data_IF_779580171615
#
_entry.id   IF_779580171615
#
_cell.length_a   1.000
_cell.length_b   1.000
_cell.length_c   1.000
_cell.angle_alpha   90.00
_cell.angle_beta   90.00
_cell.angle_gamma   90.00
#
_symmetry.space_group_name_H-M   'P 1'
#
loop_
_entity.id
_entity.type
_entity.pdbx_description
1 polymer ?
#
# COMPACT_ATOMS: atom_id res chain seq x y z
N UNK A 1 -40.99 14.35 -2.86
CA UNK A 1 -39.72 14.65 -3.95
C UNK A 1 -38.49 14.03 -3.09
N UNK A 2 -38.21 13.20 -2.80
CA UNK A 2 -37.22 12.63 -2.53
C UNK A 2 -35.63 12.71 -3.48
N UNK A 3 -35.18 13.77 -3.07
CA UNK A 3 -33.33 14.32 -3.25
C UNK A 3 -32.96 13.10 -3.24
N UNK A 4 -31.95 12.00 -4.27
CA UNK A 4 -31.18 11.54 -4.23
C UNK A 4 -30.10 12.10 -3.83
N UNK A 5 -29.51 12.95 -2.55
CA UNK A 5 -28.22 12.79 -1.78
C UNK A 5 -27.44 11.41 -2.49
N UNK A 6 -26.50 11.62 -3.70
CA UNK A 6 -25.64 10.86 -3.86
C UNK A 6 -24.86 11.29 -3.47
N UNK A 7 -24.33 10.28 -2.07
CA UNK A 7 -23.45 10.36 -1.12
C UNK A 7 -22.41 10.62 -1.60
N UNK A 8 -21.00 11.52 -1.23
CA UNK A 8 -20.13 11.91 -1.88
C UNK A 8 -19.09 10.47 -1.68
N UNK A 9 -18.24 10.30 -2.96
CA UNK A 9 -17.30 9.31 -3.00
C UNK A 9 -16.21 9.11 -1.43
N UNK A 10 -16.09 7.74 -0.82
CA UNK A 10 -15.26 8.03 0.14
C UNK A 10 -14.01 8.33 -0.47
N UNK A 11 -12.74 8.31 0.42
CA UNK A 11 -12.00 8.98 0.22
C UNK A 11 -10.58 7.95 0.44
N UNK A 12 -10.21 7.48 -0.38
CA UNK A 12 -9.05 6.64 -0.90
C UNK A 12 -7.54 7.43 -0.66
N UNK A 13 -6.55 6.96 0.52
CA UNK A 13 -5.34 7.71 0.61
C UNK A 13 -4.52 6.65 -0.11
N UNK A 14 -3.82 7.03 -1.10
CA UNK A 14 -3.06 5.97 -1.94
C UNK A 14 -1.65 6.64 -1.37
N UNK A 15 -1.11 5.84 -0.58
CA UNK A 15 1.21 6.21 -0.09
C UNK A 15 1.50 5.49 -1.21
N UNK A 16 2.31 6.10 -1.06
CA UNK A 16 3.88 5.90 -2.42
C UNK A 16 5.11 6.62 -1.71
N UNK A 17 6.39 5.75 -1.92
CA UNK A 17 7.71 6.60 -1.20
C UNK A 17 8.29 7.35 -1.93
N UNK A 18 8.81 8.55 -1.34
CA UNK A 18 9.56 9.43 -1.97
C UNK A 18 11.00 8.97 -2.39
N UNK A 19 11.42 7.76 -2.24
CA UNK A 19 12.92 7.37 -2.62
C UNK A 19 13.28 6.92 -3.99
N UNK A 20 14.31 6.98 -4.70
CA UNK A 20 14.42 6.69 -5.88
C UNK A 20 14.08 5.42 -6.16
N UNK A 21 13.75 4.52 -5.25
CA UNK A 21 13.13 3.25 -5.95
C UNK A 21 11.92 3.24 -6.17
N UNK A 22 11.18 4.04 -5.90
CA UNK A 22 9.49 4.66 -6.07
C UNK A 22 9.05 3.59 -5.96
N UNK A 23 7.57 3.53 -6.92
CA UNK A 23 6.89 2.63 -6.63
C UNK A 23 6.31 2.34 -8.16
N UNK A 24 6.03 0.93 -8.04
CA UNK A 24 5.55 -0.03 -9.50
C UNK A 24 4.56 0.54 -10.22
N UNK A 25 4.87 0.90 -11.10
CA UNK A 25 4.27 1.58 -12.19
C UNK A 25 2.61 0.35 -12.58
N UNK A 26 3.13 -0.47 -12.69
CA UNK A 26 2.17 -1.73 -13.27
C UNK A 26 0.70 -1.79 -11.82
N UNK A 27 1.69 -2.15 -10.53
CA UNK A 27 0.84 -2.12 -9.56
C UNK A 27 0.10 -0.81 -8.95
N UNK A 28 0.86 0.90 -9.34
CA UNK A 28 0.20 1.77 -8.97
C UNK A 28 -0.84 2.21 -9.65
N UNK A 29 -0.69 2.14 -11.12
CA UNK A 29 -1.73 2.33 -12.05
C UNK A 29 -2.66 1.34 -12.19
N UNK A 30 -2.65 0.00 -11.41
CA UNK A 30 -3.71 -1.14 -11.11
C UNK A 30 -4.61 -0.83 -9.86
N UNK A 31 -4.04 -0.18 -8.95
CA UNK A 31 -4.45 0.88 -7.62
C UNK A 31 -5.41 1.69 -8.19
N UNK A 32 -4.94 2.74 -8.82
CA UNK A 32 -5.19 3.77 -9.14
C UNK A 32 -6.85 3.89 -10.23
N UNK A 33 -6.48 3.30 -11.57
CA UNK A 33 -7.56 2.84 -12.05
C UNK A 33 -9.07 2.33 -11.44
N UNK A 34 -8.83 1.08 -10.88
CA UNK A 34 -9.45 0.23 -9.89
C UNK A 34 -10.11 0.78 -8.80
N UNK A 35 -9.73 1.71 -8.57
CA UNK A 35 -10.03 2.90 -7.30
C UNK A 35 -11.06 4.23 -7.39
N UNK A 36 -10.58 4.38 -8.70
CA UNK A 36 -10.95 5.91 -9.46
C UNK A 36 -12.21 6.09 -9.36
N UNK A 37 -12.80 5.12 -9.93
CA UNK A 37 -14.59 4.98 -9.81
C UNK A 37 -15.13 4.98 -8.93
N UNK A 38 -14.90 4.05 -7.50
CA UNK A 38 -15.19 4.44 -6.45
C UNK A 38 -15.20 5.05 -5.37
N UNK A 39 -13.52 5.55 -4.93
CA UNK A 39 -13.29 6.83 -4.62
C UNK A 39 -12.46 8.05 -4.96
N UNK A 40 -12.81 9.25 -3.77
CA UNK A 40 -12.19 10.26 -4.48
C UNK A 40 -10.24 10.16 -3.74
N UNK A 41 -9.38 10.00 -5.03
CA UNK A 41 -8.32 9.09 -4.56
C UNK A 41 -7.29 10.72 -3.63
N UNK A 42 -6.92 10.51 -3.33
CA UNK A 42 -5.28 11.54 -2.81
C UNK A 42 -4.27 10.68 -2.75
N UNK A 43 -2.95 10.86 -3.23
CA UNK A 43 -1.83 10.73 -3.19
C UNK A 43 -0.74 11.13 -2.29
N UNK A 44 0.14 10.63 -1.43
CA UNK A 44 0.75 11.14 -0.73
C UNK A 44 2.05 10.40 -0.30
N UNK A 45 3.08 11.22 -0.13
CA UNK A 45 4.57 10.59 -0.30
C UNK A 45 5.30 11.52 0.81
N UNK A 46 6.26 10.77 1.72
CA UNK A 46 6.91 12.01 2.69
C UNK A 46 7.13 12.89 1.47
N UNK A 47 7.07 14.35 2.46
CA UNK A 47 7.38 16.12 1.76
C UNK A 47 6.58 16.21 0.85
N UNK A 48 5.88 15.56 0.83
CA UNK A 48 5.02 15.91 -0.87
C UNK A 48 5.72 15.83 -1.87
N UNK A 49 7.29 14.81 -1.98
CA UNK A 49 8.14 14.77 -3.36
C UNK A 49 6.86 14.38 -4.34
N UNK A 50 7.52 14.32 -5.31
CA UNK A 50 6.77 13.58 -6.73
C UNK A 50 6.97 12.05 -6.46
N UNK A 51 5.85 11.13 -7.34
CA UNK A 51 6.43 9.94 -7.47
C UNK A 51 7.16 9.49 -8.52
N UNK A 52 8.54 8.92 -8.17
CA UNK A 52 9.32 8.30 -8.98
C UNK A 52 8.37 6.37 -9.04
N UNK A 53 8.36 6.37 -10.75
CA UNK A 53 7.63 5.26 -10.96
C UNK A 53 8.87 4.00 -11.53
N UNK A 54 9.17 2.93 -11.05
CA UNK A 54 9.79 1.92 -11.02
C UNK A 54 9.33 0.64 -11.96
N UNK A 55 10.29 0.31 -12.77
CA UNK A 55 9.03 -0.79 -14.01
C UNK A 55 8.62 -0.47 -14.71
N UNK A 56 8.86 0.49 -15.61
CA UNK A 56 8.20 1.52 -16.18
C UNK A 56 8.48 0.42 -17.71
N UNK A 57 7.60 -0.10 -18.68
CA UNK A 57 7.53 -1.01 -19.59
C UNK A 57 6.57 -0.15 -20.53
N UNK A 58 6.15 -0.95 -21.79
CA UNK A 58 5.31 -0.51 -22.91
C UNK A 58 4.51 -0.27 -22.49
N UNK A 59 3.92 -1.47 -21.71
CA UNK A 59 2.52 -1.46 -21.20
C UNK A 59 2.20 0.07 -20.55
N UNK A 60 3.10 0.06 -19.65
CA UNK A 60 2.34 1.53 -17.86
C UNK A 60 3.16 2.59 -19.41
N UNK A 61 4.26 2.98 -19.89
CA UNK A 61 4.28 3.91 -20.13
C UNK A 61 3.82 5.51 -20.34
N UNK A 62 2.68 5.06 -21.74
CA UNK A 62 1.72 6.22 -21.54
C UNK A 62 1.31 6.53 -20.63
N UNK A 63 0.27 5.21 -19.66
CA UNK A 63 -0.87 6.05 -18.36
C UNK A 63 0.60 6.86 -17.91
N UNK A 64 2.06 6.41 -17.21
CA UNK A 64 2.48 6.99 -16.35
C UNK A 64 2.83 8.79 -17.11
N UNK A 65 2.88 9.02 -18.20
CA UNK A 65 3.36 9.84 -19.22
C UNK A 65 1.54 10.82 -18.82
N UNK A 66 0.42 10.39 -18.91
CA UNK A 66 -0.94 10.65 -18.73
C UNK A 66 -1.14 10.87 -17.29
N UNK A 67 -0.11 9.89 -16.33
CA UNK A 67 -0.76 10.25 -14.94
C UNK A 67 0.26 11.41 -14.17
N UNK A 68 1.28 12.17 -15.18
CA UNK A 68 2.02 13.03 -14.63
C UNK A 68 1.56 14.24 -14.74
N UNK A 69 0.49 14.65 -15.54
CA UNK A 69 -0.23 16.12 -15.69
C UNK A 69 -1.65 15.90 -14.60
N UNK A 70 -1.99 15.08 -14.10
CA UNK A 70 -3.22 14.63 -13.19
C UNK A 70 -2.71 15.58 -11.99
N UNK A 71 -3.46 16.38 -11.29
CA UNK A 71 -3.53 16.95 -10.12
C UNK A 71 -2.83 15.87 -8.99
N UNK A 72 -3.64 14.51 -8.94
CA UNK A 72 -2.82 13.17 -8.36
C UNK A 72 -1.27 12.87 -8.79
N UNK A 73 -1.06 13.43 -9.57
CA UNK A 73 0.85 13.78 -9.37
C UNK A 73 1.43 14.55 -8.80
N UNK A 74 0.61 15.48 -7.72
CA UNK A 74 1.49 16.33 -6.51
C UNK A 74 0.75 15.70 -5.73
N UNK A 75 1.61 15.33 -4.97
CA UNK A 75 1.15 14.28 -3.57
C UNK A 75 1.34 14.94 -2.73
N UNK A 76 0.01 14.89 -1.66
CA UNK A 76 0.37 15.17 -0.43
C UNK A 76 1.45 15.50 0.32
N UNK A 77 1.84 16.28 1.27
CA UNK A 77 2.28 15.60 3.03
C UNK A 77 2.23 14.54 3.07
N UNK A 78 2.94 13.38 3.20
CA UNK A 78 2.57 12.27 4.34
C UNK A 78 2.62 13.17 5.54
N UNK A 79 3.38 13.92 6.27
CA UNK A 79 3.79 14.52 7.48
C UNK A 79 2.09 15.08 7.95
N UNK A 80 1.73 16.02 6.73
CA UNK A 80 -0.10 16.46 7.17
C UNK A 80 -1.14 15.94 6.87
N UNK A 81 -0.60 14.58 6.68
CA UNK A 81 -2.23 13.79 6.52
C UNK A 81 -2.73 13.72 7.74
N UNK A 82 -4.17 13.98 8.07
CA UNK A 82 -5.06 13.48 8.90
C UNK A 82 -5.84 12.28 8.81
N UNK A 83 -5.42 11.13 9.05
CA UNK A 83 -6.11 9.67 9.04
C UNK A 83 -7.71 9.97 9.25
N UNK A 84 -8.05 10.59 10.05
CA UNK A 84 -9.65 10.60 9.71
C UNK A 84 -10.16 11.47 8.85
N UNK A 85 -9.58 11.55 7.59
CA UNK A 85 -10.41 12.15 6.08
C UNK A 85 -10.73 11.03 5.62
N UNK A 86 -9.51 10.14 5.90
CA UNK A 86 -9.87 8.76 4.56
C UNK A 86 -10.61 7.88 4.68
N UNK A 87 -11.13 6.88 4.12
CA UNK A 87 -12.07 5.83 4.71
C UNK A 87 -11.23 4.66 4.11
N UNK A 88 -9.97 4.61 3.28
CA UNK A 88 -9.59 3.61 2.60
C UNK A 88 -7.70 3.75 2.73
N UNK A 89 -6.90 3.04 3.51
CA UNK A 89 -5.69 3.18 2.59
C UNK A 89 -5.25 2.33 1.56
N UNK A 90 -4.21 2.57 0.85
CA UNK A 90 -3.42 2.17 -0.07
C UNK A 90 -2.42 1.79 -0.42
N UNK A 91 -1.78 1.15 -0.34
CA UNK A 91 -0.05 1.35 -0.43
C UNK A 91 0.31 -0.18 -1.53
N UNK A 92 0.43 0.32 -3.06
CA UNK A 92 1.14 -0.51 -4.17
C UNK A 92 2.14 -1.08 -4.03
N UNK A 93 2.66 -2.06 -4.77
CA UNK A 93 3.86 -2.20 -4.91
C UNK A 93 5.12 -1.60 -4.68
N UNK A 94 5.66 -1.19 -3.69
CA UNK A 94 6.65 0.07 -3.55
C UNK A 94 7.66 -0.43 -2.60
N UNK A 95 8.82 -0.31 -3.82
CA UNK A 95 10.18 -1.38 -3.47
C UNK A 95 10.96 -0.23 -2.62
N UNK A 96 10.59 1.55 -3.07
CA UNK A 96 11.02 2.37 -1.97
C UNK A 96 10.99 2.53 -0.70
N UNK A 97 9.47 1.80 -0.74
CA UNK A 97 8.46 1.68 0.99
C UNK A 97 9.69 1.25 1.81
N UNK A 98 10.64 0.28 1.58
CA UNK A 98 11.70 -0.41 2.60
C UNK A 98 12.79 1.43 3.20
N UNK A 99 13.09 2.07 2.56
CA UNK A 99 13.67 2.86 2.58
C UNK A 99 13.25 4.47 3.57
N UNK A 100 12.08 4.58 3.60
CA UNK A 100 11.25 5.82 3.47
C UNK A 100 9.75 5.39 4.35
N UNK A 101 9.44 4.37 4.16
CA UNK A 101 8.02 4.24 4.33
C UNK A 101 7.78 3.26 6.09
N UNK A 102 8.52 1.83 5.76
CA UNK A 102 9.06 0.63 6.88
C UNK A 102 9.20 1.52 8.42
N UNK A 103 10.31 2.38 8.79
CA UNK A 103 10.59 3.13 9.56
C UNK A 103 9.82 4.77 9.74
N UNK A 104 9.09 5.31 9.13
CA UNK A 104 8.12 6.49 9.07
C UNK A 104 7.21 6.91 9.97
N UNK A 105 7.64 7.20 10.83
CA UNK A 105 6.71 8.10 12.53
C UNK A 105 5.43 9.03 11.80
N UNK A 106 5.14 9.36 10.30
CA UNK A 106 4.10 10.00 9.55
C UNK A 106 3.07 8.66 9.23
N UNK A 107 4.08 7.84 8.94
CA UNK A 107 3.17 6.40 8.77
C UNK A 107 2.52 5.80 9.82
N UNK A 108 3.28 5.45 10.66
CA UNK A 108 3.09 4.99 12.02
C UNK A 108 1.99 5.67 12.85
N UNK A 109 1.98 6.71 12.49
CA UNK A 109 0.35 7.82 12.89
C UNK A 109 -0.86 7.60 12.30
N UNK A 110 -0.46 7.13 10.82
CA UNK A 110 -1.62 7.15 9.93
C UNK A 110 -1.88 5.85 9.95
N UNK A 111 -1.46 4.79 10.31
CA UNK A 111 -2.09 3.47 10.65
C UNK A 111 -2.14 3.19 11.78
N UNK A 112 -2.15 3.76 13.08
CA UNK A 112 -2.47 4.00 14.50
C UNK A 112 -4.02 4.45 13.83
N UNK A 113 -4.29 5.65 13.51
CA UNK A 113 -5.34 5.26 13.19
C UNK A 113 -6.07 4.96 12.67
N UNK A 114 -6.07 4.25 11.07
CA UNK A 114 -6.81 3.88 10.64
C UNK A 114 -7.04 1.89 11.39
N UNK A 115 -6.24 1.64 12.36
CA UNK A 115 -6.35 0.65 13.06
C UNK A 115 -7.33 0.85 14.18
N UNK A 116 -7.26 1.85 14.76
CA UNK A 116 -7.85 2.08 16.03
C UNK A 116 -9.67 2.37 15.86
N UNK A 117 -9.85 2.58 13.90
CA UNK A 117 -11.32 2.55 13.86
C UNK A 117 -11.65 1.75 12.83
N UNK A 118 -11.03 0.52 13.12
CA UNK A 118 -11.44 -0.71 11.95
C UNK A 118 -10.99 -0.13 10.47
N UNK A 119 -10.46 0.71 9.69
CA UNK A 119 -10.86 1.07 8.38
C UNK A 119 -9.66 0.11 7.71
N UNK A 120 -10.15 0.19 6.16
CA UNK A 120 -9.44 -0.63 5.21
C UNK A 120 -8.07 -0.54 4.92
N UNK A 121 -7.05 -1.11 5.50
CA UNK A 121 -5.84 -0.84 4.63
C UNK A 121 -5.26 -1.98 3.49
N UNK A 122 -4.91 -1.93 2.29
CA UNK A 122 -4.13 -2.70 1.33
C UNK A 122 -3.28 -1.88 1.15
N UNK A 123 -2.48 -2.94 0.81
CA UNK A 123 -0.89 -3.32 1.12
C UNK A 123 -0.53 -4.18 0.40
N UNK A 124 0.51 -4.15 -0.75
CA UNK A 124 0.81 -5.15 -1.94
C UNK A 124 2.88 -5.02 -2.28
N UNK A 125 3.02 -6.25 -2.10
CA UNK A 125 4.35 -6.81 -2.74
C UNK A 125 5.05 -5.25 -1.88
N UNK A 126 6.44 -4.81 -2.09
CA UNK A 126 7.32 -3.96 -1.14
C UNK A 126 6.60 -3.54 -0.19
N UNK A 127 5.72 -2.36 -0.48
CA UNK A 127 4.55 -1.97 0.13
C UNK A 127 4.01 -2.26 1.14
N UNK A 128 4.00 -3.72 1.48
CA UNK A 128 3.98 -4.30 2.35
C UNK A 128 4.81 -3.75 3.93
N UNK A 129 6.03 -3.71 3.52
CA UNK A 129 7.00 -3.17 4.52
C UNK A 129 6.63 -1.88 5.44
N UNK A 130 5.66 -0.83 4.65
CA UNK A 130 5.36 0.37 5.60
C UNK A 130 4.87 -0.07 6.63
N UNK A 131 4.11 -1.60 6.92
CA UNK A 131 3.41 -1.84 7.82
C UNK A 131 3.98 -2.25 8.93
N UNK A 132 5.59 -2.30 8.90
CA UNK A 132 6.73 -2.57 9.86
C UNK A 132 6.69 -1.20 11.08
N UNK A 133 6.39 -0.02 10.29
CA UNK A 133 6.53 0.72 11.58
C UNK A 133 5.41 0.96 12.54
N UNK A 134 4.49 0.82 12.84
CA UNK A 134 3.27 0.59 13.31
C UNK A 134 3.73 -0.14 14.99
N UNK A 135 3.64 0.53 15.82
CA UNK A 135 3.63 -0.35 16.88
C UNK A 135 2.69 0.31 18.71
N UNK A 136 2.26 -0.54 19.09
CA UNK A 136 1.82 0.06 20.28
C UNK A 136 2.64 -0.47 21.45
N UNK A 137 3.34 0.72 22.08
CA UNK A 137 4.58 0.56 23.03
C UNK A 137 5.87 -0.10 21.88
N UNK A 138 6.06 -0.97 23.14
CA UNK A 138 7.47 -2.22 22.32
C UNK A 138 6.78 -3.34 21.05
N UNK A 139 5.04 -3.20 21.41
CA UNK A 139 4.76 -4.54 20.39
C UNK A 139 4.44 -3.83 19.03
N UNK A 140 4.92 -4.78 17.94
CA UNK A 140 4.19 -4.49 16.78
C UNK A 140 2.54 -4.93 16.57
N UNK A 141 1.91 -3.48 15.83
CA UNK A 141 0.26 -3.61 16.01
C UNK A 141 -0.24 -5.30 15.51
N UNK A 142 0.58 -5.45 14.15
CA UNK A 142 -0.33 -6.70 13.71
C UNK A 142 0.59 -8.05 13.87
N UNK A 143 0.92 -8.33 15.17
CA UNK A 143 2.04 -9.12 15.80
C UNK A 143 0.53 -10.47 16.08
N UNK A 144 -0.56 -10.34 15.76
CA UNK A 144 -1.72 -11.19 15.77
C UNK A 144 -2.29 -11.40 14.52
N UNK A 145 -2.07 -10.39 13.93
CA UNK A 145 -2.71 -10.62 12.17
C UNK A 145 -1.73 -11.93 11.43
N UNK A 146 -2.80 -12.55 10.44
CA UNK A 146 -2.09 -13.05 9.15
C UNK A 146 -2.01 -12.09 8.18
N UNK A 147 -0.97 -12.21 7.14
CA UNK A 147 -0.05 -11.39 6.09
C UNK A 147 0.70 -11.86 5.46
N UNK A 148 0.60 -11.33 3.92
CA UNK A 148 1.67 -11.98 2.87
C UNK A 148 2.64 -11.06 2.72
N UNK A 149 3.62 -10.44 2.09
CA UNK A 149 4.26 -9.40 1.18
C UNK A 149 5.51 -10.33 0.10
N UNK A 150 6.41 -9.93 -0.33
CA UNK A 150 7.24 -10.35 -1.09
C UNK A 150 7.96 -11.59 -0.20
N UNK A 151 8.30 -12.91 -0.99
CA UNK A 151 8.69 -13.63 -0.11
C UNK A 151 10.25 -14.11 -0.38
N UNK A 152 11.05 -14.36 0.69
CA UNK A 152 12.54 -14.56 0.51
C UNK A 152 12.78 -15.26 -0.68
N UNK A 153 11.77 -16.41 -1.29
CA UNK A 153 12.53 -16.60 -2.79
C UNK A 153 12.04 -15.98 -3.88
N UNK A 154 11.38 -14.84 -3.77
CA UNK A 154 11.05 -14.15 -4.82
C UNK A 154 12.65 -12.79 -4.29
N UNK A 155 12.64 -12.48 -3.64
CA UNK A 155 13.69 -11.22 -2.92
C UNK A 155 14.73 -11.88 -3.65
N UNK A 156 15.23 -13.24 -3.00
CA UNK A 156 17.00 -13.55 -3.48
C UNK A 156 17.02 -13.59 -4.83
N UNK A 157 16.10 -13.21 -5.80
CA UNK A 157 16.28 -13.18 -7.23
C UNK A 157 17.36 -12.28 -7.35
N UNK A 158 17.14 -10.88 -6.68
CA UNK A 158 16.77 -9.20 -6.59
C UNK A 158 18.63 -8.95 -6.58
N UNK A 159 19.21 -8.24 -7.10
CA UNK A 159 21.04 -8.29 -7.22
C UNK A 159 21.20 -7.53 -5.64
N UNK A 160 20.47 -6.60 -5.09
CA UNK A 160 20.51 -5.90 -3.62
C UNK A 160 19.71 -6.42 -2.99
N UNK A 161 19.52 -7.91 -3.18
CA UNK A 161 19.22 -8.65 -1.98
C UNK A 161 19.28 -8.31 -0.45
N UNK A 162 21.26 -8.30 -0.79
CA UNK A 162 21.62 -8.88 0.82
C UNK A 162 21.92 -7.40 1.07
N UNK A 163 21.35 -6.35 0.67
CA UNK A 163 21.39 -4.63 1.11
C UNK A 163 19.91 -4.08 1.40
N UNK A 164 18.82 -5.01 1.49
CA UNK A 164 17.61 -4.74 1.87
C UNK A 164 18.04 -4.24 3.24
N UNK A 165 17.03 -2.98 3.50
CA UNK A 165 16.97 -2.88 5.33
C UNK A 165 16.07 -3.73 6.11
N UNK A 166 15.18 -4.41 5.62
CA UNK A 166 14.13 -5.18 6.10
C UNK A 166 13.49 -6.26 4.77
N UNK A 167 13.73 -7.56 5.27
CA UNK A 167 12.61 -8.40 5.21
C UNK A 167 11.63 -8.77 5.51
N UNK A 168 10.12 -8.92 5.02
CA UNK A 168 8.89 -8.47 5.57
C UNK A 168 8.35 -9.62 6.22
N UNK A 169 8.97 -11.08 5.04
CA UNK A 169 8.61 -12.41 5.94
C UNK A 169 9.21 -12.39 6.85
N UNK A 170 10.68 -12.42 7.47
CA UNK A 170 11.66 -12.53 8.66
C UNK A 170 10.97 -11.64 9.23
N UNK A 171 10.69 -10.33 9.16
CA UNK A 171 10.34 -9.63 10.18
C UNK A 171 8.61 -9.88 11.08
N UNK A 172 7.88 -10.03 9.42
CA UNK A 172 6.34 -10.83 10.44
C UNK A 172 6.53 -11.74 11.16
N UNK A 173 7.17 -12.85 10.98
CA UNK A 173 7.67 -14.14 11.52
C UNK A 173 8.31 -13.40 13.23
N UNK A 174 9.37 -13.08 13.19
CA UNK A 174 9.84 -12.53 14.40
C UNK A 174 9.19 -11.14 15.31
N UNK A 175 8.32 -10.73 14.79
CA UNK A 175 7.37 -10.10 15.22
C UNK A 175 5.78 -10.63 15.96
N UNK A 176 5.61 -11.62 15.55
CA UNK A 176 4.46 -12.86 16.14
C UNK A 176 3.35 -13.04 15.17
N UNK A 177 3.59 -12.28 14.23
CA UNK A 177 2.78 -12.41 13.08
C UNK A 177 2.62 -13.44 12.16
N UNK A 178 1.61 -13.54 11.16
CA UNK A 178 1.54 -15.32 10.66
C UNK A 178 2.00 -14.83 8.97
N UNK A 179 2.89 -15.00 8.83
CA UNK A 179 3.17 -14.81 7.98
C UNK A 179 2.94 -16.01 7.14
N UNK A 180 1.94 -16.06 5.47
CA UNK A 180 2.12 -17.58 4.47
C UNK A 180 2.20 -16.49 3.05
N UNK A 181 3.05 -17.51 2.28
CA UNK A 181 3.41 -17.39 0.58
C UNK A 181 2.88 -18.36 -0.29
N UNK A 182 2.51 -18.31 -1.47
CA UNK A 182 2.35 -19.05 -2.40
C UNK A 182 3.88 -19.14 -2.90
N UNK A 183 3.55 -19.86 -4.08
CA UNK A 183 5.14 -20.14 -5.34
C UNK A 183 5.35 -18.21 -5.77
N UNK A 184 6.12 -18.47 -5.81
CA UNK A 184 7.19 -17.26 -6.17
C UNK A 184 6.05 -16.88 -7.63
N UNK A 185 5.73 -15.41 -7.73
CA UNK A 185 5.35 -14.64 -8.94
C UNK A 185 3.92 -15.20 -9.11
N UNK A 186 3.25 -16.07 -8.27
CA UNK A 186 1.46 -16.35 -8.30
C UNK A 186 1.18 -15.77 -7.43
N UNK A 187 -0.12 -14.92 -8.01
CA UNK A 187 -1.04 -14.52 -6.97
C UNK A 187 -1.27 -14.93 -6.18
N UNK A 188 -1.17 -14.50 -4.33
CA UNK A 188 -1.73 -14.50 -3.33
C UNK A 188 -1.88 -13.50 -2.21
N UNK A 189 -3.49 -13.55 -1.88
CA UNK A 189 -3.61 -12.91 -1.18
C UNK A 189 -4.21 -12.86 0.05
N UNK A 190 -3.90 -12.27 1.60
CA UNK A 190 -4.18 -12.54 2.63
C UNK A 190 -5.25 -11.36 3.20
N UNK A 191 -6.35 -11.62 3.43
CA UNK A 191 -7.55 -10.70 4.21
C UNK A 191 -7.43 -11.30 5.50
N UNK A 192 -7.14 -10.50 6.67
CA UNK A 192 -7.49 -10.73 7.79
C UNK A 192 -7.78 -9.21 8.52
N UNK A 193 -9.14 -9.47 8.77
CA UNK A 193 -9.96 -8.05 9.61
C UNK A 193 -10.32 -6.88 8.48
N UNK A 194 -9.62 -5.91 8.48
CA UNK A 194 -9.53 -4.78 7.89
C UNK A 194 -8.43 -4.65 7.16
N UNK A 195 -7.51 -5.62 7.01
CA UNK A 195 -6.01 -5.78 6.67
C UNK A 195 -6.02 -6.68 5.55
N UNK A 196 -5.71 -6.17 4.11
CA UNK A 196 -5.49 -6.80 2.63
C UNK A 196 -4.19 -6.57 2.09
N UNK A 197 -3.36 -7.89 2.32
CA UNK A 197 -2.31 -7.70 1.90
C UNK A 197 -2.21 -8.84 0.89
N UNK A 198 -1.51 -7.82 -0.24
CA UNK A 198 -0.73 -9.22 -1.50
C UNK A 198 0.70 -9.17 -1.90
N UNK A 199 0.98 -10.57 -2.15
CA UNK A 199 2.61 -10.62 -1.79
C UNK A 199 3.25 -9.86 -3.17
N UNK A 200 2.84 -10.08 -4.11
CA UNK A 200 3.79 -9.14 -5.08
C UNK A 200 2.68 -8.34 -6.29
N UNK A 201 3.23 -7.86 -7.43
CA UNK A 201 2.28 -7.18 -8.18
C UNK A 201 1.41 -7.92 -9.18
N UNK A 202 1.65 -9.25 -8.72
CA UNK A 202 0.22 -9.91 -9.73
C UNK A 202 -0.96 -10.00 -9.33
N UNK A 203 -1.10 -9.67 -7.71
CA UNK A 203 -1.59 -10.04 -6.67
C UNK A 203 -2.16 -8.47 -6.28
N UNK A 204 -1.88 -7.51 -7.12
CA UNK A 204 -2.70 -6.14 -7.31
C UNK A 204 -3.65 -6.27 -6.97
N UNK A 205 -4.35 -6.56 -8.16
CA UNK A 205 -5.62 -6.75 -9.00
C UNK A 205 -6.90 -7.66 -8.13
N UNK A 206 -6.30 -8.65 -7.17
CA UNK A 206 -7.15 -9.81 -6.67
C UNK A 206 -7.30 -8.49 -5.01
N UNK A 207 -6.33 -7.45 -4.41
CA UNK A 207 -6.07 -7.72 -3.24
C UNK A 207 -6.70 -6.14 -3.38
N UNK A 208 -6.94 -5.14 -4.24
CA UNK A 208 -7.43 -3.89 -4.65
C UNK A 208 -9.26 -4.42 -4.99
N UNK A 209 -9.66 -5.32 -5.65
CA UNK A 209 -10.88 -5.65 -6.14
C UNK A 209 -11.69 -6.33 -4.32
N UNK A 210 -10.38 -6.73 -3.43
CA UNK A 210 -10.99 -7.45 -2.25
C UNK A 210 -11.48 -6.16 -1.31
N UNK A 211 -10.93 -5.64 -1.84
CA UNK A 211 -10.53 -3.71 -0.70
C UNK A 211 -11.87 -3.33 -1.03
N UNK A 212 -12.00 -3.14 -2.43
CA UNK A 212 -13.55 -3.00 -3.29
C UNK A 212 -14.71 -2.73 -2.40
N UNK A 213 -14.37 -5.08 -2.47
CA UNK A 213 -15.60 -5.48 -1.98
C UNK A 213 -15.90 -5.33 -0.50
N UNK A 214 -14.79 -4.84 0.35
CA UNK A 214 -14.85 -5.39 1.41
C UNK A 214 -15.32 -3.22 2.36
N UNK A 215 -15.23 -2.63 1.40
CA UNK A 215 -15.73 -1.07 1.70
C UNK A 215 -17.06 -1.15 0.90
N UNK A 216 -17.55 -1.71 -0.04
CA UNK A 216 -19.06 -2.20 -0.54
C UNK A 216 -19.84 -2.78 0.30
N UNK A 217 -19.72 -3.40 1.30
CA UNK A 217 -20.51 -4.31 2.12
C UNK A 217 -20.50 -3.71 3.32
N UNK A 218 -20.51 -2.06 3.45
CA UNK A 218 -21.45 -1.56 4.86
C UNK A 218 -22.18 -0.78 4.31
#
# INVERSE_FOLDING_TARGET
IAVNQMSAKPTCLIVASASPQGVSAKSFQQCFDHCSSLFNLQTATPGGKPIDFSGVDESTSRWVQDFSVKTYATPAKLESIDGARYQVLLIPDCPGALSDLAHSGSMHRILTHFISHQKPICAVGQGVSALCCVTEGQKWIFSSYSLTGPSVFELVRQPDFADLPLVVEDFVKDNGGSYTASKEDAVHVVIDRHLITGQNTQSTLLAVNNLNLLCGAK
#
